data_IF_689405339472
#
_entry.id   IF_689405339472
#
_cell.length_a   1.000
_cell.length_b   1.000
_cell.length_c   1.000
_cell.angle_alpha   90.00
_cell.angle_beta   90.00
_cell.angle_gamma   90.00
#
_symmetry.space_group_name_H-M   'P 1'
#
loop_
_entity.id
_entity.type
_entity.pdbx_description
1 polymer ?
#
# COMPACT_ATOMS: atom_id res chain seq x y z
N UNK A 1 5.63 0.53 -8.43
CA UNK A 1 4.66 -0.88 -8.89
C UNK A 1 3.70 -1.13 -8.25
N UNK A 2 2.70 -1.60 -8.65
CA UNK A 2 1.25 -2.08 -8.09
C UNK A 2 0.65 -3.46 -8.60
N UNK A 3 0.87 -4.24 -7.50
CA UNK A 3 0.51 -5.23 -7.81
C UNK A 3 -1.28 -5.49 -7.51
N UNK A 4 -2.26 -5.64 -7.82
CA UNK A 4 -3.48 -6.36 -8.10
C UNK A 4 -3.39 -7.56 -7.94
N UNK A 5 -3.86 -8.35 -6.84
CA UNK A 5 -4.18 -9.89 -6.58
C UNK A 5 -5.85 -9.85 -6.76
N UNK A 6 -6.23 -9.51 -5.63
CA UNK A 6 -8.09 -9.31 -6.15
C UNK A 6 -9.01 -8.45 -5.62
N UNK A 7 -10.31 -8.18 -6.01
CA UNK A 7 -11.13 -7.28 -5.34
C UNK A 7 -11.67 -7.78 -4.06
N UNK A 8 -11.64 -6.83 -3.26
CA UNK A 8 -12.29 -7.16 -1.76
C UNK A 8 -14.08 -6.40 -1.15
N UNK A 9 -14.66 -6.88 -1.07
CA UNK A 9 -15.91 -6.36 -0.56
C UNK A 9 -16.23 -5.16 0.80
N UNK A 10 -16.12 -3.96 0.69
CA UNK A 10 -15.62 -2.64 1.24
C UNK A 10 -16.73 -1.99 2.17
N UNK A 11 -17.96 -2.84 2.12
CA UNK A 11 -19.03 -2.13 3.00
C UNK A 11 -19.14 -2.69 3.99
N UNK A 12 -18.68 -3.74 4.45
CA UNK A 12 -19.24 -4.65 5.63
C UNK A 12 -18.53 -3.93 6.65
N UNK A 13 -16.66 -3.93 6.19
CA UNK A 13 -15.84 -3.40 6.21
C UNK A 13 -15.72 -2.22 7.08
N UNK A 14 -15.88 -1.18 6.36
CA UNK A 14 -16.20 0.39 6.72
C UNK A 14 -17.47 0.68 7.97
N UNK A 15 -18.39 -0.56 7.72
CA UNK A 15 -19.38 -0.49 8.98
C UNK A 15 -19.55 -0.67 10.03
N UNK A 16 -18.30 -1.62 10.30
CA UNK A 16 -17.80 -2.18 11.53
C UNK A 16 -16.58 -1.87 12.16
N UNK A 17 -15.71 -1.03 11.21
CA UNK A 17 -14.94 -0.74 11.76
C UNK A 17 -14.25 1.05 11.73
N UNK A 18 -15.62 1.83 11.87
CA UNK A 18 -15.29 3.62 11.11
C UNK A 18 -14.98 4.36 12.18
N UNK A 19 -15.07 3.96 13.73
CA UNK A 19 -14.40 4.35 14.45
C UNK A 19 -13.37 4.32 14.76
N UNK A 20 -12.51 3.11 14.57
CA UNK A 20 -11.13 2.55 14.67
C UNK A 20 -10.51 3.21 13.39
N UNK A 21 -10.96 2.87 12.28
CA UNK A 21 -10.29 3.94 10.86
C UNK A 21 -10.58 5.44 10.98
N UNK A 22 -11.25 6.21 11.97
CA UNK A 22 -10.99 7.89 11.76
C UNK A 22 -10.47 7.93 12.68
N UNK A 23 -10.08 7.72 13.91
CA UNK A 23 -9.25 7.70 15.39
C UNK A 23 -7.90 7.54 15.18
N UNK A 24 -7.80 6.18 14.35
CA UNK A 24 -6.02 5.79 14.08
C UNK A 24 -5.70 6.73 13.29
N UNK A 25 -6.35 6.93 11.77
CA UNK A 25 -5.95 7.63 10.80
C UNK A 25 -5.98 9.04 10.79
N UNK A 26 -6.29 9.46 11.75
CA UNK A 26 -6.31 11.24 12.15
C UNK A 26 -5.02 11.01 12.50
N UNK A 27 -4.82 10.25 13.71
CA UNK A 27 -3.29 10.17 14.36
C UNK A 27 -2.22 9.89 14.04
N UNK A 28 -2.10 8.95 12.63
CA UNK A 28 -1.15 8.39 11.67
C UNK A 28 -0.85 10.21 10.59
N UNK A 29 -2.46 10.55 10.16
CA UNK A 29 -2.21 11.70 9.36
C UNK A 29 -1.29 12.90 10.27
N UNK A 30 -1.75 12.89 11.30
CA UNK A 30 -0.49 14.04 11.96
C UNK A 30 0.64 13.80 12.00
N UNK A 31 0.98 13.06 12.14
CA UNK A 31 2.90 12.22 12.41
C UNK A 31 3.36 12.72 10.51
N UNK A 32 2.25 12.59 9.73
CA UNK A 32 3.08 11.90 8.47
C UNK A 32 3.21 13.24 7.67
N UNK A 33 2.32 14.16 8.10
CA UNK A 33 2.31 15.80 8.16
C UNK A 33 3.85 16.30 8.72
N UNK A 34 4.01 15.85 9.98
CA UNK A 34 5.40 16.57 10.14
C UNK A 34 6.64 16.17 9.47
N UNK A 35 6.68 14.45 9.00
CA UNK A 35 7.94 13.89 8.60
C UNK A 35 7.75 13.93 6.65
N UNK A 36 6.90 13.86 6.58
CA UNK A 36 6.66 14.22 4.79
C UNK A 36 8.00 13.43 4.05
N UNK A 37 8.23 11.80 4.32
CA UNK A 37 9.10 11.37 3.78
C UNK A 37 8.37 10.26 2.75
N UNK A 38 8.90 9.30 1.64
CA UNK A 38 8.00 8.42 1.61
C UNK A 38 7.87 7.11 2.42
N UNK A 39 9.34 7.02 2.47
CA UNK A 39 9.13 5.75 3.58
C UNK A 39 8.46 6.12 4.62
N UNK A 40 8.32 6.97 5.45
CA UNK A 40 7.44 7.14 6.77
C UNK A 40 5.93 7.44 6.07
N UNK A 41 5.00 7.63 4.96
CA UNK A 41 3.99 7.50 4.10
C UNK A 41 3.83 6.08 4.11
N UNK A 42 4.78 5.21 3.32
CA UNK A 42 4.50 3.28 3.10
C UNK A 42 4.46 2.95 4.67
N UNK A 43 5.10 3.30 5.32
CA UNK A 43 5.42 2.48 6.76
C UNK A 43 4.28 2.55 7.68
N UNK A 44 3.86 4.45 7.64
CA UNK A 44 2.42 4.64 8.37
C UNK A 44 1.46 4.17 7.98
N UNK A 45 1.09 3.50 6.23
CA UNK A 45 0.32 3.10 5.53
C UNK A 45 0.23 1.73 6.03
N UNK A 46 1.17 0.91 5.77
CA UNK A 46 1.02 -0.43 6.49
C UNK A 46 0.89 -0.62 7.48
N UNK A 47 1.35 -0.01 8.60
CA UNK A 47 0.98 -0.09 9.93
C UNK A 47 -0.49 0.30 10.42
N UNK A 48 -1.61 1.50 9.90
CA UNK A 48 -2.79 1.44 9.63
C UNK A 48 -3.03 0.21 9.23
N UNK A 49 -2.88 0.09 7.73
CA UNK A 49 -3.80 -1.21 7.25
C UNK A 49 -3.69 -2.65 8.36
N UNK A 50 -2.30 -3.04 9.12
CA UNK A 50 -2.58 -3.90 9.88
C UNK A 50 -3.28 -3.86 11.43
N UNK A 51 -3.16 -2.69 11.83
CA UNK A 51 -3.66 -2.19 12.79
C UNK A 51 -5.21 -1.96 12.69
N UNK A 52 -5.87 -1.62 11.33
CA UNK A 52 -7.70 -1.79 11.16
C UNK A 52 -7.78 -3.94 10.70
N UNK A 53 -6.18 -4.73 10.67
CA UNK A 53 -6.84 -5.80 9.87
C UNK A 53 -7.27 -5.54 8.48
N UNK A 54 -6.70 -4.84 7.64
CA UNK A 54 -6.77 -4.91 6.54
C UNK A 54 -5.94 -5.79 5.44
N UNK A 55 -4.77 -6.21 5.78
CA UNK A 55 -3.78 -6.92 5.48
C UNK A 55 -4.09 -8.61 5.52
N UNK A 56 -4.32 -8.96 3.92
CA UNK A 56 -4.70 -10.05 3.60
C UNK A 56 -3.78 -11.10 3.95
N UNK A 57 -3.51 -12.48 4.11
CA UNK A 57 -2.52 -13.25 4.03
C UNK A 57 -1.32 -13.59 3.00
N UNK A 58 -2.60 -13.41 1.91
CA UNK A 58 -1.77 -13.53 0.02
C UNK A 58 -0.99 -11.85 0.30
N UNK A 59 -1.34 -10.45 0.56
CA UNK A 59 -0.37 -9.59 0.83
C UNK A 59 0.53 -9.66 1.67
N UNK A 60 0.42 -10.16 2.69
CA UNK A 60 1.46 -10.24 3.80
C UNK A 60 2.48 -10.60 3.50
N UNK A 61 2.15 -11.91 2.21
CA UNK A 61 3.15 -12.72 1.98
C UNK A 61 4.50 -11.92 1.29
N UNK A 62 3.75 -11.09 -0.08
CA UNK A 62 4.37 -9.89 -0.58
C UNK A 62 4.85 -9.36 -0.17
N UNK A 63 4.41 -8.90 0.98
CA UNK A 63 5.32 -7.57 1.94
C UNK A 63 6.56 -8.15 2.72
N UNK A 64 6.19 -9.07 3.02
CA UNK A 64 7.37 -9.75 3.79
C UNK A 64 8.63 -9.94 2.41
N UNK A 65 8.22 -10.96 1.50
CA UNK A 65 9.18 -10.64 0.28
C UNK A 65 9.90 -9.31 0.07
N UNK A 66 8.87 -8.55 -0.03
CA UNK A 66 9.85 -7.09 -0.43
C UNK A 66 10.42 -6.38 0.36
N UNK A 67 10.07 -6.65 1.94
CA UNK A 67 10.64 -6.36 3.13
C UNK A 67 11.79 -7.22 3.15
N UNK A 68 11.91 -8.30 3.04
CA UNK A 68 13.78 -9.06 2.76
C UNK A 68 14.27 -8.98 1.55
N UNK A 69 13.90 -8.28 0.99
CA UNK A 69 15.13 -7.48 -0.16
C UNK A 69 15.22 -5.61 0.02
N UNK A 70 14.87 -5.19 0.74
CA UNK A 70 15.16 -4.03 1.15
C UNK A 70 14.29 -2.79 0.38
N UNK A 71 13.02 -3.63 0.08
CA UNK A 71 11.78 -2.58 -0.16
C UNK A 71 10.69 -2.01 0.35
N UNK A 72 10.40 -1.05 0.97
CA UNK A 72 9.43 -1.03 1.61
C UNK A 72 8.01 -1.04 0.40
N UNK A 73 6.86 -1.16 1.22
CA UNK A 73 5.78 -1.50 0.51
C UNK A 73 4.02 -0.95 1.41
N UNK A 74 3.11 -1.26 0.74
CA UNK A 74 1.74 -1.03 1.78
C UNK A 74 0.92 -1.62 0.94
N UNK A 75 -0.50 -1.61 1.29
CA UNK A 75 -1.77 -2.23 0.93
C UNK A 75 -2.12 -0.90 0.91
N UNK A 76 -3.12 -0.68 -0.87
CA UNK A 76 -4.08 -0.24 -0.97
C UNK A 76 -5.81 -0.99 -0.03
N UNK A 77 -6.21 0.40 0.44
CA UNK A 77 -7.64 0.16 0.42
C UNK A 77 -8.36 -0.51 0.11
N UNK A 78 -9.40 -1.24 -0.01
CA UNK A 78 -10.31 -2.13 -0.72
C UNK A 78 -9.85 -2.77 -1.94
N UNK A 79 -8.94 -3.61 -1.39
CA UNK A 79 -9.01 -4.79 -2.57
C UNK A 79 -7.24 -5.22 -1.89
N UNK A 80 -7.23 -6.49 -2.12
CA UNK A 80 -6.12 -7.08 -2.15
C UNK A 80 -4.55 -6.49 -3.12
N UNK A 81 -4.70 -5.42 -2.53
CA UNK A 81 -3.54 -4.56 -3.77
C UNK A 81 -2.30 -4.16 -2.75
N UNK A 82 -1.18 -4.57 -3.07
CA UNK A 82 0.26 -4.11 -2.57
C UNK A 82 0.58 -3.17 -3.24
N UNK A 83 1.47 -1.76 -2.98
CA UNK A 83 2.34 -1.12 -3.61
C UNK A 83 3.21 -0.70 -3.26
N UNK A 84 4.32 -0.34 -4.12
CA UNK A 84 5.46 -0.09 -3.63
C UNK A 84 6.22 1.29 -4.11
N UNK A 85 6.37 2.60 -3.36
CA UNK A 85 7.25 3.49 -4.62
C UNK A 85 8.61 3.28 -4.37
N UNK A 86 9.47 3.35 -4.92
CA UNK A 86 10.89 2.99 -5.53
C UNK A 86 11.54 4.19 -6.87
N UNK A 87 12.72 4.31 -6.39
CA UNK A 87 13.74 5.15 -7.63
C UNK A 87 13.81 3.82 -8.65
N UNK A 88 14.04 4.98 -10.17
CA UNK A 88 13.96 4.35 -11.43
C UNK A 88 15.06 2.82 -11.26
N UNK A 89 16.00 3.03 -10.76
CA UNK A 89 17.15 2.32 -10.88
C UNK A 89 16.51 0.72 -10.36
N UNK A 90 15.34 0.78 -9.03
CA UNK A 90 15.13 -0.28 -8.69
C UNK A 90 13.68 -0.80 -9.15
N UNK A 91 13.30 -0.30 -9.81
CA UNK A 91 11.99 -0.96 -10.62
C UNK A 91 12.37 -2.40 -11.12
N UNK A 92 12.84 -2.75 -12.03
CA UNK A 92 13.41 -3.61 -12.62
C UNK A 92 13.62 -5.02 -11.42
N UNK A 93 13.97 -4.62 -10.38
CA UNK A 93 14.36 -5.96 -9.22
C UNK A 93 13.02 -5.62 -8.47
N UNK A 94 12.39 -4.80 -8.52
CA UNK A 94 10.76 -4.83 -7.99
C UNK A 94 9.43 -6.00 -8.55
N UNK A 95 9.87 -5.19 -9.86
CA UNK A 95 9.09 -6.26 -11.17
C UNK A 95 9.10 -7.18 -11.31
N UNK A 96 10.79 -8.06 -10.73
CA UNK A 96 11.03 -9.30 -10.74
C UNK A 96 10.79 -10.02 -9.61
N UNK A 97 10.66 -9.27 -8.26
CA UNK A 97 9.76 -10.07 -7.12
C UNK A 97 8.39 -9.92 -7.15
N UNK A 98 7.76 -8.96 -7.98
CA UNK A 98 6.31 -8.76 -8.00
C UNK A 98 5.95 -9.88 -8.84
N UNK A 99 6.41 -10.21 -9.62
CA UNK A 99 6.00 -10.87 -10.82
C UNK A 99 5.99 -12.32 -10.82
N UNK A 100 6.18 -12.67 -9.73
CA UNK A 100 6.13 -14.22 -8.83
C UNK A 100 5.47 -14.39 -8.33
N UNK A 101 4.16 -13.47 -8.28
CA UNK A 101 2.61 -13.67 -7.52
C UNK A 101 1.99 -13.26 -8.81
N UNK A 102 0.53 -14.15 -8.36
CA UNK A 102 -0.84 -14.29 -9.46
C UNK A 102 -1.50 -12.64 -9.36
N UNK A 103 -1.71 -12.07 -10.84
CA UNK A 103 -2.09 -11.12 -10.50
C UNK A 103 -2.18 -10.26 -11.81
N UNK A 104 -2.75 -8.87 -11.64
CA UNK A 104 -2.19 -8.01 -12.62
C UNK A 104 -1.06 -6.53 -11.86
N UNK A 105 0.34 -6.84 -12.67
CA UNK A 105 1.45 -5.84 -12.13
C UNK A 105 1.19 -4.89 -12.93
N UNK A 106 1.03 -3.42 -12.23
CA UNK A 106 1.21 -2.13 -13.19
C UNK A 106 2.71 -1.32 -12.40
N UNK A 107 2.85 -0.61 -13.27
CA UNK A 107 4.73 0.54 -13.61
C UNK A 107 3.58 1.27 -13.74
N UNK A 108 3.94 2.69 -13.14
CA UNK A 108 3.63 4.22 -13.28
C UNK A 108 4.40 5.02 -12.75
N UNK A 109 4.50 6.28 -13.03
CA UNK A 109 5.57 7.37 -12.62
C UNK A 109 4.25 8.29 -11.73
N UNK A 110 4.89 8.80 -10.84
CA UNK A 110 3.97 9.62 -9.56
C UNK A 110 3.30 10.46 -10.83
N UNK A 111 2.55 11.10 -10.60
CA UNK A 111 1.94 12.36 -11.21
C UNK A 111 1.55 13.55 -10.06
N UNK A 112 1.99 14.84 -9.96
CA UNK A 112 2.30 15.44 -9.01
C UNK A 112 1.34 16.53 -9.54
N UNK A 113 0.08 16.56 -10.80
CA UNK A 113 -0.76 17.60 -11.22
C UNK A 113 -1.96 16.57 -10.65
N UNK A 114 -2.19 15.90 -9.97
CA UNK A 114 -3.07 15.34 -8.86
C UNK A 114 -4.54 14.83 -10.30
N UNK A 115 -5.94 14.72 -9.68
CA UNK A 115 -7.03 14.03 -10.13
C UNK A 115 -7.30 15.44 -11.24
N UNK A 116 -7.27 15.02 -12.97
CA UNK A 116 -7.73 15.80 -14.10
C UNK A 116 -8.83 15.36 -14.90
N UNK A 117 -9.44 16.23 -15.53
CA UNK A 117 -9.79 15.32 -16.36
C UNK A 117 -8.92 15.05 -18.18
N UNK A 118 -8.79 14.20 -18.92
CA UNK A 118 -8.27 13.91 -19.75
C UNK A 118 -8.22 14.22 -21.13
#
# INVERSE_FOLDING_TARGET
AILCIAPMLTKEFLTNNISLINGLGGKMLGKLVKTRTVNDFLDMSLQFAGSIGFVSHRCQQVIDEMLANGYKCSTAMFGETVFSIVKNDSVRDVQRILSSYNGALLVCDIDYQGARML
#
